data_IF_571633721273
#
_entry.id   IF_571633721273
#
_cell.length_a   1.000
_cell.length_b   1.000
_cell.length_c   1.000
_cell.angle_alpha   90.00
_cell.angle_beta   90.00
_cell.angle_gamma   90.00
#
_symmetry.space_group_name_H-M   'P 1'
#
loop_
_entity.id
_entity.type
_entity.pdbx_description
1 polymer ?
#
# COMPACT_ATOMS: atom_id res chain seq x y z
N UNK A 1 23.62 5.33 -0.30
CA UNK A 1 23.52 4.47 -1.43
C UNK A 1 22.89 3.09 -1.56
N UNK A 2 21.77 2.86 -2.11
CA UNK A 2 20.99 1.79 -1.20
C UNK A 2 21.70 0.26 -1.99
N UNK A 3 21.71 -0.49 -0.73
CA UNK A 3 22.93 -1.77 -0.97
C UNK A 3 21.81 -3.15 -2.03
N UNK A 4 20.93 -2.72 -3.22
CA UNK A 4 20.21 -3.20 -4.32
C UNK A 4 20.05 -2.21 -5.41
N UNK A 5 19.38 -2.80 -5.86
CA UNK A 5 19.04 -2.36 -7.36
C UNK A 5 17.17 -1.88 -6.96
N UNK A 6 17.35 -0.36 -6.84
CA UNK A 6 15.88 0.25 -7.00
C UNK A 6 14.60 -0.37 -7.85
N UNK A 7 15.45 -0.64 -9.28
CA UNK A 7 14.45 -0.90 -10.23
C UNK A 7 13.22 -1.00 -9.71
N UNK A 8 12.82 -2.82 -9.70
CA UNK A 8 11.73 -3.27 -9.56
C UNK A 8 10.75 -2.26 -8.51
N UNK A 9 10.72 -1.55 -7.41
CA UNK A 9 10.83 -0.99 -6.38
C UNK A 9 9.83 0.00 -7.35
N UNK A 10 10.71 1.54 -7.74
CA UNK A 10 10.54 2.61 -8.70
C UNK A 10 9.20 1.80 -9.40
N UNK A 11 9.35 0.74 -10.45
CA UNK A 11 8.69 0.36 -11.53
C UNK A 11 7.20 0.02 -11.22
N UNK A 12 7.04 -0.75 -10.05
CA UNK A 12 6.15 -1.85 -9.53
C UNK A 12 5.29 -0.93 -8.58
N UNK A 13 6.28 -0.36 -7.49
CA UNK A 13 5.73 0.52 -6.57
C UNK A 13 5.33 1.49 -6.15
N UNK A 14 5.90 2.60 -7.36
CA UNK A 14 6.24 4.18 -7.50
C UNK A 14 6.52 4.65 -6.81
N UNK A 15 7.92 4.17 -5.94
CA UNK A 15 8.21 4.16 -5.07
C UNK A 15 10.07 4.53 -5.51
N UNK A 16 10.16 5.91 -5.17
CA UNK A 16 11.46 6.46 -6.04
C UNK A 16 12.50 7.13 -4.78
N UNK A 17 13.64 7.03 -5.07
CA UNK A 17 14.81 7.69 -4.66
C UNK A 17 15.37 8.79 -4.70
N UNK A 18 15.61 10.15 -3.82
CA UNK A 18 16.33 11.14 -4.03
C UNK A 18 15.02 12.53 -3.92
N UNK A 19 15.42 13.61 -4.15
CA UNK A 19 14.74 14.84 -4.83
C UNK A 19 13.99 14.75 -6.04
N UNK A 20 13.12 14.76 -6.03
CA UNK A 20 12.15 15.18 -7.55
C UNK A 20 12.64 15.66 -8.19
N UNK A 21 12.69 16.05 -9.37
CA UNK A 21 12.99 17.11 -10.51
C UNK A 21 12.11 18.53 -10.16
N UNK A 22 13.13 19.79 -9.69
CA UNK A 22 12.68 20.80 -10.02
C UNK A 22 11.43 21.30 -10.50
N UNK A 23 10.96 20.59 -11.68
CA UNK A 23 9.67 20.93 -12.47
C UNK A 23 8.45 20.35 -12.33
N UNK A 24 8.46 19.66 -10.92
CA UNK A 24 7.50 18.62 -10.84
C UNK A 24 6.74 19.47 -9.37
N UNK A 25 5.29 19.32 -9.21
CA UNK A 25 4.98 19.91 -7.83
C UNK A 25 4.92 19.05 -7.04
N UNK A 26 5.38 19.46 -6.32
CA UNK A 26 6.46 18.38 -4.92
C UNK A 26 5.61 18.81 -3.61
N UNK A 27 5.29 18.02 -2.69
CA UNK A 27 4.67 18.26 -1.37
C UNK A 27 5.25 17.29 -0.82
N UNK A 28 5.94 18.60 0.66
CA UNK A 28 7.01 18.23 1.56
C UNK A 28 5.83 17.86 2.76
N UNK A 29 5.73 16.77 3.70
CA UNK A 29 5.27 16.81 4.84
C UNK A 29 6.08 18.19 5.90
N UNK A 30 7.38 18.61 5.44
CA UNK A 30 7.83 19.46 6.43
C UNK A 30 7.03 20.68 7.19
N UNK A 31 7.64 21.20 8.53
CA UNK A 31 6.87 22.61 8.90
C UNK A 31 5.76 22.59 9.72
N UNK A 32 4.42 21.46 9.38
CA UNK A 32 2.92 21.82 9.78
C UNK A 32 2.85 20.46 10.46
N UNK A 33 1.94 20.62 11.07
CA UNK A 33 0.91 19.31 11.62
C UNK A 33 0.44 18.62 10.20
N UNK A 34 0.71 17.42 10.62
CA UNK A 34 0.87 15.96 9.70
C UNK A 34 -0.67 15.90 8.88
N UNK A 35 -1.77 15.79 9.86
CA UNK A 35 -3.09 15.69 9.92
C UNK A 35 -3.50 16.77 8.91
N UNK A 36 -3.10 18.27 8.63
CA UNK A 36 -3.46 19.61 7.64
C UNK A 36 -2.34 19.03 6.68
N UNK A 37 -1.30 18.63 6.63
CA UNK A 37 -0.68 18.58 5.43
C UNK A 37 -1.59 17.28 4.30
N UNK A 38 -1.70 15.63 4.79
CA UNK A 38 -2.57 14.77 4.80
C UNK A 38 -4.32 15.63 4.34
N UNK A 39 -4.58 16.40 4.85
CA UNK A 39 -5.95 16.99 4.19
C UNK A 39 -5.72 17.79 3.06
N UNK A 40 -4.26 18.85 2.80
CA UNK A 40 -3.88 19.35 1.58
C UNK A 40 -4.00 18.59 0.60
N UNK A 41 -3.26 17.49 0.63
CA UNK A 41 -3.30 16.12 -0.11
C UNK A 41 -4.31 15.39 -0.96
N UNK A 42 -4.88 15.63 0.21
CA UNK A 42 -6.35 15.10 -0.35
C UNK A 42 -7.41 15.82 -1.14
N UNK A 43 -7.26 17.34 -0.56
CA UNK A 43 -7.95 18.11 -1.45
C UNK A 43 -7.87 18.48 -3.09
N UNK A 44 -6.35 18.44 -2.75
CA UNK A 44 -5.68 18.44 -4.19
C UNK A 44 -5.65 17.24 -5.08
N UNK A 45 -5.88 16.36 -4.29
CA UNK A 45 -6.32 14.45 -5.18
C UNK A 45 -7.41 15.09 -5.43
N UNK A 46 -8.71 15.27 -4.78
CA UNK A 46 -10.08 16.04 -5.44
C UNK A 46 -10.05 16.98 -6.37
N UNK A 47 -9.18 17.75 -6.60
CA UNK A 47 -8.92 18.40 -7.65
C UNK A 47 -8.56 18.39 -8.92
N UNK A 48 -8.08 16.93 -9.20
CA UNK A 48 -7.45 16.26 -10.41
C UNK A 48 -8.48 14.91 -10.90
N UNK A 49 -9.39 14.59 -10.21
CA UNK A 49 -9.80 13.84 -10.62
C UNK A 49 -11.26 13.88 -10.70
N UNK A 50 -12.27 14.66 -10.65
CA UNK A 50 -13.42 14.85 -10.52
C UNK A 50 -14.47 14.12 -10.21
N UNK A 51 -14.03 13.70 -9.01
CA UNK A 51 -14.94 12.58 -8.35
C UNK A 51 -16.09 13.20 -7.39
N UNK A 52 -16.99 12.37 -8.09
CA UNK A 52 -18.49 13.13 -7.43
C UNK A 52 -18.85 13.19 -5.66
N UNK A 53 -17.87 12.89 -4.87
CA UNK A 53 -17.76 13.22 -3.65
C UNK A 53 -16.32 12.69 -3.16
N UNK A 54 -16.87 13.39 -1.56
CA UNK A 54 -15.54 12.88 -1.10
C UNK A 54 -15.51 11.50 -0.47
N UNK A 55 -16.22 10.57 -0.42
CA UNK A 55 -15.75 9.40 0.15
C UNK A 55 -15.11 8.59 -0.75
N UNK A 56 -15.25 8.95 -2.33
CA UNK A 56 -15.12 8.57 -3.86
C UNK A 56 -13.44 9.42 -3.51
N UNK A 57 -12.82 10.08 -2.89
CA UNK A 57 -11.75 10.71 -2.65
C UNK A 57 -10.79 10.10 -2.23
N UNK A 58 -11.79 9.93 -0.89
CA UNK A 58 -10.98 9.25 0.10
C UNK A 58 -10.02 8.40 0.01
N UNK A 59 -11.02 7.16 -0.54
CA UNK A 59 -10.66 5.30 -1.04
C UNK A 59 -10.24 5.67 -2.54
N UNK A 60 -9.79 6.38 -3.08
CA UNK A 60 -8.84 6.43 -4.48
C UNK A 60 -7.58 7.21 -3.72
N UNK A 61 -7.51 7.70 -3.70
CA UNK A 61 -6.29 8.59 -2.45
C UNK A 61 -6.20 7.85 -2.09
N UNK A 62 -6.43 6.98 -0.92
CA UNK A 62 -5.77 5.32 0.02
C UNK A 62 -5.46 4.79 -0.69
N UNK A 63 -6.19 4.35 -1.83
CA UNK A 63 -5.61 2.91 -2.81
C UNK A 63 -4.43 3.34 -3.65
N UNK A 64 -4.32 4.52 -4.08
CA UNK A 64 -3.04 5.29 -4.42
C UNK A 64 -1.69 5.45 -3.66
N UNK A 65 -2.40 5.73 -2.39
CA UNK A 65 -1.14 5.47 -1.07
C UNK A 65 -0.48 4.20 -0.31
N UNK A 66 -1.62 2.90 -1.41
CA UNK A 66 -1.13 2.19 0.05
C UNK A 66 0.42 1.47 -0.97
N UNK A 67 0.56 1.89 -2.54
CA UNK A 67 1.66 1.51 -3.13
C UNK A 67 2.54 1.99 -2.29
N UNK A 68 3.23 2.78 -1.80
CA UNK A 68 3.94 3.05 -0.52
C UNK A 68 4.47 1.91 0.67
N UNK A 69 3.12 1.37 0.72
CA UNK A 69 3.51 0.33 1.91
C UNK A 69 4.21 -1.19 1.26
N UNK A 70 3.85 -1.30 -0.19
CA UNK A 70 4.21 -2.31 -0.59
C UNK A 70 5.42 -2.10 -1.11
N UNK A 71 5.56 -1.61 -1.55
CA UNK A 71 7.18 -1.19 -1.74
C UNK A 71 8.04 -1.31 -0.66
N UNK A 72 7.59 -0.79 0.49
CA UNK A 72 8.58 -0.70 1.65
C UNK A 72 8.83 -2.22 2.54
N UNK A 73 7.45 -2.71 2.72
CA UNK A 73 7.25 -4.19 2.98
C UNK A 73 8.69 -5.36 1.74
N UNK A 74 8.06 -4.72 -0.21
CA UNK A 74 9.58 -5.52 -0.77
C UNK A 74 10.57 -5.47 -0.65
N UNK A 75 11.26 -4.26 0.39
CA UNK A 75 12.80 -4.10 0.54
C UNK A 75 13.21 -4.84 1.78
N UNK A 76 11.90 -4.53 3.04
CA UNK A 76 12.52 -5.60 4.07
C UNK A 76 12.50 -7.03 3.45
N UNK A 77 11.52 -7.80 2.91
CA UNK A 77 11.07 -8.94 2.67
C UNK A 77 12.39 -9.51 1.96
N UNK A 78 12.66 -8.75 0.79
CA UNK A 78 13.68 -9.29 -0.38
C UNK A 78 15.26 -8.96 0.24
N UNK A 79 15.31 -7.67 0.99
CA UNK A 79 16.78 -6.94 1.35
C UNK A 79 16.93 -7.00 2.77
N UNK A 80 16.25 -7.21 3.31
CA UNK A 80 16.19 -7.01 5.08
C UNK A 80 16.65 -5.74 5.46
N UNK A 81 16.16 -4.38 4.32
CA UNK A 81 16.40 -3.07 4.66
C UNK A 81 15.21 -2.14 4.60
N UNK A 82 15.26 -1.63 5.99
CA UNK A 82 14.11 -1.13 7.19
C UNK A 82 14.01 0.82 6.13
N UNK A 83 13.62 0.40 5.17
CA UNK A 83 13.31 2.15 4.67
C UNK A 83 12.61 2.96 5.45
N UNK A 84 13.13 4.36 5.39
CA UNK A 84 12.42 5.26 6.49
C UNK A 84 11.36 5.78 5.94
N UNK A 85 10.19 5.63 6.06
CA UNK A 85 8.91 6.51 5.81
C UNK A 85 8.54 7.20 6.76
N UNK A 86 9.23 7.73 7.63
CA UNK A 86 8.86 9.30 8.39
C UNK A 86 8.27 10.34 7.56
N UNK A 87 7.65 10.83 7.76
CA UNK A 87 6.71 12.40 6.65
C UNK A 87 8.02 12.92 6.56
N UNK A 88 8.97 13.26 7.46
CA UNK A 88 9.82 14.50 7.02
C UNK A 88 11.11 13.65 5.70
N UNK A 89 11.16 12.09 5.55
CA UNK A 89 11.95 11.68 5.11
C UNK A 89 10.75 11.22 3.30
N UNK A 90 9.42 11.90 3.09
CA UNK A 90 8.68 11.50 1.90
C UNK A 90 8.55 12.65 1.77
N UNK A 91 8.35 12.76 0.18
CA UNK A 91 7.87 13.69 -0.43
C UNK A 91 6.73 12.91 -1.33
N UNK A 92 5.80 13.63 -1.99
CA UNK A 92 4.57 13.22 -2.52
C UNK A 92 4.25 13.78 -3.88
N UNK A 93 4.55 12.94 -4.72
CA UNK A 93 4.40 13.98 -6.79
C UNK A 93 2.93 13.18 -6.86
N UNK A 94 2.29 14.22 -7.60
CA UNK A 94 0.79 13.88 -7.79
C UNK A 94 0.93 14.48 -9.09
N UNK A 95 0.40 13.49 -10.00
CA UNK A 95 -0.05 13.79 -11.61
C UNK A 95 -1.71 13.45 -12.47
N UNK A 96 -2.54 14.21 -12.18
CA UNK A 96 -4.04 13.49 -12.05
C UNK A 96 -4.21 12.37 -11.13
N UNK A 97 -4.43 11.84 -11.42
CA UNK A 97 -4.84 10.39 -10.24
C UNK A 97 -3.55 9.67 -9.93
N UNK A 98 -2.43 9.86 -10.56
CA UNK A 98 -0.79 9.41 -10.35
C UNK A 98 -0.50 10.19 -9.44
N UNK A 99 0.00 9.06 -8.33
CA UNK A 99 1.02 9.72 -7.15
C UNK A 99 2.41 8.45 -7.26
N UNK A 100 3.10 9.38 -7.07
CA UNK A 100 4.45 8.91 -6.60
C UNK A 100 5.48 9.58 -5.39
N UNK A 101 6.00 8.46 -4.45
CA UNK A 101 6.66 8.10 -3.65
C UNK A 101 7.58 8.93 -3.64
N UNK A 102 8.47 9.81 -2.85
CA UNK A 102 10.28 10.32 -3.57
C UNK A 102 10.68 9.69 -1.53
N UNK A 103 11.48 9.14 -1.50
CA UNK A 103 12.52 8.89 -0.53
C UNK A 103 13.30 9.78 -0.53
N UNK A 104 13.29 10.68 0.27
CA UNK A 104 14.59 11.89 0.37
C UNK A 104 15.96 11.29 0.83
N UNK A 105 16.15 10.45 2.04
CA UNK A 105 16.92 9.65 2.77
C UNK A 105 17.10 8.12 2.49
N UNK A 106 18.01 7.46 1.68
CA UNK A 106 17.91 6.23 1.29
C UNK A 106 18.28 5.11 2.69
N UNK A 107 18.96 5.77 3.37
CA UNK A 107 19.22 5.05 5.16
C UNK A 107 18.15 4.25 5.72
N UNK A 108 18.85 3.34 5.82
CA UNK A 108 18.14 2.65 6.48
C UNK A 108 17.56 3.42 8.07
N UNK A 109 16.79 2.57 8.44
CA UNK A 109 15.92 2.87 10.02
C UNK A 109 17.17 2.05 11.39
N UNK A 110 18.38 3.04 11.40
CA UNK A 110 19.43 2.39 12.25
C UNK A 110 18.85 1.31 13.46
N UNK A 111 17.85 2.10 13.96
CA UNK A 111 17.25 1.45 15.45
C UNK A 111 16.69 0.28 15.37
N UNK A 112 15.87 0.26 13.91
CA UNK A 112 15.61 -1.35 13.56
C UNK A 112 16.49 -2.20 13.27
N UNK A 113 17.61 -1.83 12.45
CA UNK A 113 18.71 -2.80 11.64
C UNK A 113 19.51 -3.11 12.51
N UNK A 114 19.92 -2.21 14.15
CA UNK A 114 20.62 -2.84 15.14
C UNK A 114 19.85 -3.70 15.97
N UNK A 115 18.46 -4.36 15.94
CA UNK A 115 18.36 -5.05 16.85
C UNK A 115 18.32 -6.46 16.79
N UNK A 116 18.69 -7.29 17.58
CA UNK A 116 19.25 -8.78 17.55
C UNK A 116 19.17 -9.48 17.02
N UNK A 117 17.69 -9.95 17.11
CA UNK A 117 16.72 -10.53 16.43
C UNK A 117 15.38 -10.35 15.32
N UNK A 118 15.18 -11.29 14.14
CA UNK A 118 14.16 -11.22 13.22
C UNK A 118 13.28 -10.54 13.56
N UNK A 119 12.71 -11.04 14.94
CA UNK A 119 11.06 -11.56 15.32
C UNK A 119 11.06 -9.40 15.49
N UNK A 120 12.01 -9.03 16.62
CA UNK A 120 11.87 -7.53 16.84
C UNK A 120 12.22 -6.70 15.99
N UNK A 121 12.76 -6.77 14.53
CA UNK A 121 13.16 -6.15 13.83
C UNK A 121 12.03 -6.55 13.07
N UNK A 122 11.08 -7.24 12.76
CA UNK A 122 9.89 -7.59 11.80
C UNK A 122 8.84 -6.81 12.55
N UNK A 123 8.55 -6.79 13.78
CA UNK A 123 7.64 -6.03 15.08
C UNK A 123 8.13 -4.78 14.99
N UNK A 124 8.93 -4.07 15.02
CA UNK A 124 9.82 -2.64 15.16
C UNK A 124 9.32 -2.30 13.58
N UNK A 125 9.77 -2.68 12.29
CA UNK A 125 9.21 -2.72 11.30
C UNK A 125 8.12 -2.23 10.91
N UNK A 126 6.97 -3.24 11.21
CA UNK A 126 5.54 -3.34 11.21
C UNK A 126 5.15 -2.18 12.02
N UNK A 127 5.62 -2.03 13.00
CA UNK A 127 5.17 -0.61 13.60
C UNK A 127 5.61 0.64 12.95
N UNK A 128 6.83 0.74 12.51
CA UNK A 128 6.95 1.82 11.63
C UNK A 128 6.08 1.92 10.55
N UNK A 129 5.62 1.49 9.43
CA UNK A 129 4.80 1.05 8.44
C UNK A 129 3.34 1.86 8.93
N UNK A 130 3.32 0.97 9.99
CA UNK A 130 1.68 0.68 9.79
C UNK A 130 0.52 1.66 11.16
N UNK A 131 1.62 1.76 12.58
CA UNK A 131 1.40 2.66 13.52
C UNK A 131 1.66 3.66 13.19
N UNK A 132 3.25 4.18 13.03
CA UNK A 132 3.62 5.31 13.41
C UNK A 132 3.26 5.99 11.98
N UNK A 133 3.26 5.46 10.51
CA UNK A 133 2.32 6.23 9.14
C UNK A 133 1.39 6.26 9.18
N UNK A 134 0.67 4.49 8.46
CA UNK A 134 -0.30 4.37 8.14
C UNK A 134 -1.80 4.80 9.09
N UNK A 135 -2.07 4.44 10.33
CA UNK A 135 -2.44 4.30 11.25
C UNK A 135 -3.14 6.20 10.97
N UNK A 136 -1.60 7.30 11.06
CA UNK A 136 -1.86 9.16 11.09
C UNK A 136 -2.62 9.01 9.67
N UNK A 137 -2.39 8.39 8.89
CA UNK A 137 -3.00 8.75 7.32
C UNK A 137 -4.19 8.52 7.14
N UNK A 138 -4.38 6.77 7.39
CA UNK A 138 -6.12 7.05 7.96
C UNK A 138 -7.00 7.61 8.79
N UNK A 139 -6.55 8.06 9.81
CA UNK A 139 -7.25 9.08 10.89
C UNK A 139 -7.65 10.43 10.24
N UNK A 140 -6.34 11.42 9.43
CA UNK A 140 -6.48 12.13 8.89
C UNK A 140 -7.81 12.23 7.56
N UNK A 141 -7.66 10.89 6.68
CA UNK A 141 -8.24 11.00 5.35
C UNK A 141 -9.74 10.34 5.93
N UNK A 142 -9.88 9.72 7.49
CA UNK A 142 -11.58 9.20 7.37
C UNK A 142 -12.17 10.63 8.39
N UNK A 143 -11.22 11.37 8.80
CA UNK A 143 -11.66 12.86 9.42
C UNK A 143 -12.48 13.63 8.69
N UNK A 144 -11.31 13.55 7.37
CA UNK A 144 -12.01 14.59 6.24
C UNK A 144 -13.25 14.07 5.15
N UNK A 145 -12.72 13.16 5.14
CA UNK A 145 -14.10 12.42 3.63
C UNK A 145 -14.71 11.71 3.87
N UNK A 146 -14.92 11.18 5.34
CA UNK A 146 -16.38 10.31 5.72
C UNK A 146 -16.25 9.34 5.77
N UNK A 147 -14.68 8.73 4.77
CA UNK A 147 -15.01 6.71 4.65
C UNK A 147 -14.93 6.13 5.92
N UNK A 148 -15.19 4.69 6.03
CA UNK A 148 -15.10 4.33 7.14
C UNK A 148 -13.38 3.73 7.17
N UNK A 149 -13.38 3.70 8.71
CA UNK A 149 -11.80 3.00 8.59
C UNK A 149 -11.43 1.76 8.05
N UNK A 150 -12.48 0.73 8.40
CA UNK A 150 -12.17 -0.82 8.30
C UNK A 150 -12.02 -0.88 6.58
N UNK A 151 -12.81 -0.09 5.39
CA UNK A 151 -12.63 -0.13 4.28
C UNK A 151 -10.79 0.62 3.91
N UNK A 152 -10.29 1.25 4.75
CA UNK A 152 -8.89 1.68 4.72
C UNK A 152 -8.03 0.90 5.35
N UNK A 153 -8.13 -0.39 6.04
CA UNK A 153 -6.98 -1.16 6.53
C UNK A 153 -7.47 -2.35 5.24
N UNK A 154 -8.88 -2.72 5.09
CA UNK A 154 -8.39 -3.93 4.25
C UNK A 154 -8.17 -3.73 2.52
N UNK A 155 -8.34 -1.97 2.78
CA UNK A 155 -7.50 -1.61 1.29
C UNK A 155 -5.77 -2.34 1.26
N UNK A 156 -5.36 -1.75 1.86
CA UNK A 156 -3.99 -2.06 2.93
C UNK A 156 -4.12 -3.45 2.69
N UNK A 157 -4.43 -4.16 3.25
CA UNK A 157 -4.18 -5.76 3.51
C UNK A 157 -4.47 -6.62 2.31
N UNK A 158 -6.05 -5.70 1.22
CA UNK A 158 -5.46 -6.31 0.04
C UNK A 158 -5.02 -6.19 -1.02
N UNK A 159 -4.10 -5.20 -0.82
CA UNK A 159 -2.58 -4.74 -1.63
C UNK A 159 -1.57 -5.97 -1.25
N UNK A 160 -1.45 -5.72 0.10
CA UNK A 160 -0.04 -7.03 0.45
C UNK A 160 -0.59 -8.22 0.31
N UNK A 161 -1.53 -8.67 0.42
CA UNK A 161 -2.13 -9.85 -0.06
C UNK A 161 -1.77 -10.19 -1.55
N UNK A 162 -2.49 -9.52 -1.99
CA UNK A 162 -1.94 -9.67 -3.46
C UNK A 162 -0.95 -9.85 -4.37
N UNK A 163 0.33 -8.91 -3.89
CA UNK A 163 1.89 -8.75 -3.42
C UNK A 163 2.49 -9.99 -3.42
N UNK A 164 2.28 -10.56 -1.90
CA UNK A 164 2.29 -11.70 -1.40
C UNK A 164 1.94 -12.52 -2.50
N UNK A 165 1.24 -13.04 -3.13
CA UNK A 165 1.27 -13.94 -4.19
C UNK A 165 1.90 -14.18 -5.78
N UNK A 166 2.49 -13.02 -5.40
CA UNK A 166 3.52 -12.21 -6.33
C UNK A 166 5.23 -12.37 -6.32
N UNK A 167 5.65 -12.23 -4.76
CA UNK A 167 6.79 -11.80 -4.37
C UNK A 167 7.07 -13.56 -4.04
N UNK A 168 5.93 -14.35 -3.87
CA UNK A 168 6.39 -15.62 -3.53
C UNK A 168 6.66 -16.49 -4.66
N UNK A 169 5.86 -16.05 -5.58
CA UNK A 169 6.31 -16.75 -7.12
C UNK A 169 7.76 -16.41 -7.60
N UNK A 170 7.88 -15.19 -7.48
CA UNK A 170 9.29 -14.70 -7.81
C UNK A 170 10.69 -14.78 -6.61
N UNK A 171 10.38 -15.61 -5.80
CA UNK A 171 11.22 -15.81 -4.77
C UNK A 171 12.46 -16.57 -5.08
N UNK A 172 13.61 -15.83 -4.94
CA UNK A 172 15.17 -16.33 -5.86
C UNK A 172 15.16 -17.29 -4.73
N UNK A 173 14.82 -17.98 -3.49
CA UNK A 173 15.54 -18.91 -2.62
C UNK A 173 14.00 -19.34 -1.62
N UNK A 174 14.63 -20.64 -0.66
CA UNK A 174 13.95 -21.07 -0.04
C UNK A 174 13.89 -20.07 1.01
N UNK A 175 14.64 -19.56 1.67
CA UNK A 175 14.87 -18.37 2.72
C UNK A 175 13.95 -17.16 2.53
N UNK A 176 14.07 -16.61 1.47
CA UNK A 176 13.17 -15.44 1.14
C UNK A 176 11.79 -15.89 1.14
N UNK A 177 10.92 -17.10 0.80
CA UNK A 177 10.25 -17.79 0.62
C UNK A 177 9.70 -17.72 2.46
N UNK A 178 10.31 -18.40 2.71
CA UNK A 178 10.07 -18.90 4.20
C UNK A 178 10.08 -16.97 5.40
N UNK A 179 10.44 -16.08 4.95
CA UNK A 179 10.66 -14.89 5.38
C UNK A 179 9.14 -14.36 4.75
N UNK A 180 8.99 -15.08 3.70
CA UNK A 180 7.78 -14.02 3.26
C UNK A 180 6.38 -13.79 4.08
N UNK A 181 6.44 -16.18 4.00
CA UNK A 181 5.67 -16.73 4.76
C UNK A 181 5.28 -15.84 6.20
N UNK A 182 6.48 -15.86 7.08
CA UNK A 182 6.78 -15.97 8.14
C UNK A 182 5.95 -14.34 8.87
N UNK A 183 6.65 -12.99 7.91
CA UNK A 183 6.24 -12.05 8.29
C UNK A 183 4.69 -11.87 7.73
N UNK A 184 4.19 -12.45 6.84
CA UNK A 184 2.44 -12.65 6.55
C UNK A 184 1.84 -12.94 7.30
N UNK A 185 2.40 -14.20 8.25
CA UNK A 185 1.66 -14.90 9.46
C UNK A 185 1.51 -14.13 10.34
N UNK A 186 2.46 -13.30 10.98
CA UNK A 186 2.85 -12.73 12.01
C UNK A 186 1.53 -11.11 12.01
N UNK A 187 2.08 -10.34 11.11
CA UNK A 187 1.65 -9.37 10.16
C UNK A 187 -0.02 -9.54 10.05
N UNK A 188 -0.75 -10.75 9.85
CA UNK A 188 -2.29 -10.87 10.23
C UNK A 188 -2.66 -11.63 11.11
N UNK A 189 -1.79 -12.42 12.26
CA UNK A 189 -2.32 -12.79 13.51
C UNK A 189 -3.52 -12.16 13.70
N UNK A 190 -4.88 -12.42 13.71
CA UNK A 190 -6.05 -12.13 14.77
C UNK A 190 -5.91 -11.00 16.13
N UNK A 191 -4.94 -11.69 17.24
CA UNK A 191 -4.80 -11.12 18.01
C UNK A 191 -4.28 -9.82 17.97
N UNK A 192 -4.43 -8.78 19.39
CA UNK A 192 -3.65 -7.74 19.54
C UNK A 192 -2.35 -7.46 19.17
N UNK A 193 -2.22 -7.02 18.24
CA UNK A 193 -0.11 -7.03 17.56
C UNK A 193 -0.24 -5.76 18.67
N UNK A 194 1.20 -6.21 18.95
CA UNK A 194 2.12 -5.21 19.67
C UNK A 194 2.53 -4.33 18.66
N UNK A 195 2.33 -4.10 17.49
CA UNK A 195 2.86 -3.19 16.07
C UNK A 195 1.83 -2.09 15.93
N UNK A 196 0.46 -2.67 16.69
CA UNK A 196 -0.54 -1.89 16.54
C UNK A 196 -1.39 -1.09 17.62
N UNK A 197 -0.79 -0.90 18.70
CA UNK A 197 -1.14 -0.50 20.01
C UNK A 197 -2.74 0.09 20.20
N UNK A 198 -3.83 -0.15 21.30
CA UNK A 198 -4.85 0.47 21.17
C UNK A 198 -5.76 -0.31 20.18
N UNK A 199 -5.97 -1.24 19.54
CA UNK A 199 -6.49 -2.19 18.63
C UNK A 199 -6.64 -3.59 19.37
N UNK A 200 -7.88 -4.30 19.39
CA UNK A 200 -8.00 -5.23 19.84
C UNK A 200 -8.17 -6.41 18.96
N UNK A 201 -8.41 -5.90 17.71
CA UNK A 201 -8.39 -6.71 16.36
C UNK A 201 -7.59 -6.25 15.60
N UNK A 202 -6.57 -6.69 15.09
CA UNK A 202 -5.46 -6.62 14.12
C UNK A 202 -6.08 -6.54 12.54
N UNK A 203 -6.09 -4.92 12.08
CA UNK A 203 -7.21 -4.98 10.92
C UNK A 203 -6.79 -5.45 9.63
N UNK A 204 -5.70 -6.10 9.60
CA UNK A 204 -5.03 -6.52 8.87
C UNK A 204 -5.19 -8.53 8.52
N UNK A 205 -5.71 -8.77 10.04
CA UNK A 205 -6.03 -9.79 9.66
C UNK A 205 -7.57 -10.28 8.87
N UNK A 206 -7.44 -10.05 8.40
CA UNK A 206 -8.55 -10.82 6.94
C UNK A 206 -8.27 -11.73 5.50
N UNK A 207 -9.47 -12.55 5.71
CA UNK A 207 -9.23 -13.41 4.33
C UNK A 207 -9.96 -12.63 3.05
N UNK A 208 -9.39 -13.36 1.74
CA UNK A 208 -10.21 -12.52 0.61
C UNK A 208 -10.59 -13.91 0.18
N UNK A 209 -11.52 -13.71 -0.41
CA UNK A 209 -12.48 -14.52 -1.42
C UNK A 209 -11.36 -14.79 -2.49
N UNK A 210 -11.38 -16.14 -3.50
CA UNK A 210 -10.26 -16.02 -4.39
C UNK A 210 -10.99 -16.49 -5.71
N UNK A 211 -10.89 -16.35 -6.62
CA UNK A 211 -11.49 -17.31 -7.84
C UNK A 211 -10.16 -17.94 -8.54
N UNK A 212 -10.28 -19.22 -9.56
CA UNK A 212 -9.15 -19.21 -10.10
C UNK A 212 -8.90 -18.46 -11.44
N UNK A 213 -6.93 -18.68 -11.28
CA UNK A 213 -6.27 -18.27 -12.44
C UNK A 213 -6.94 -18.67 -14.00
N UNK A 214 -7.64 -18.49 -14.99
CA UNK A 214 -7.94 -19.02 -16.18
C UNK A 214 -6.44 -19.22 -16.85
N UNK A 215 -5.70 -18.38 -16.84
CA UNK A 215 -4.05 -18.60 -17.65
C UNK A 215 -3.23 -19.59 -17.07
N UNK A 216 -3.15 -19.75 -15.80
CA UNK A 216 -2.31 -20.38 -15.03
C UNK A 216 -2.60 -21.46 -14.03
N UNK A 217 -3.05 -22.06 -14.53
CA UNK A 217 -3.37 -23.83 -13.13
C UNK A 217 -2.44 -23.19 -12.02
N UNK A 218 -3.01 -23.66 -10.45
CA UNK A 218 -2.79 -23.47 -9.30
C UNK A 218 -2.61 -21.63 -8.77
N UNK A 219 -3.02 -21.05 -9.78
CA UNK A 219 -3.13 -19.64 -9.38
C UNK A 219 -4.60 -18.85 -9.34
N UNK A 220 -4.59 -17.94 -8.27
CA UNK A 220 -6.26 -17.18 -7.91
C UNK A 220 -6.41 -16.14 -7.94
N UNK A 221 -6.94 -15.30 -8.52
CA UNK A 221 -7.29 -14.05 -8.72
C UNK A 221 -8.48 -13.30 -7.39
N UNK A 222 -7.11 -13.08 -6.29
CA UNK A 222 -8.18 -12.31 -4.99
C UNK A 222 -8.94 -11.18 -5.62
N UNK A 223 -10.28 -11.23 -4.58
CA UNK A 223 -11.25 -10.39 -4.70
C UNK A 223 -11.54 -9.49 -3.55
N UNK A 224 -11.10 -7.99 -3.28
CA UNK A 224 -11.02 -6.58 -2.58
C UNK A 224 -12.50 -6.98 -1.69
N UNK A 225 -12.09 -7.21 -0.66
CA UNK A 225 -12.90 -6.74 0.36
C UNK A 225 -13.96 -5.77 0.64
N UNK A 226 -13.08 -4.37 0.10
CA UNK A 226 -13.57 -3.24 -0.02
C UNK A 226 -13.34 -2.58 -1.53
N UNK A 227 -15.10 -2.15 -1.87
CA UNK A 227 -14.81 -1.02 -2.89
C UNK A 227 -13.79 0.22 -2.95
N UNK A 228 -12.91 0.45 -3.92
CA UNK A 228 -12.41 1.38 -3.81
C UNK A 228 -12.94 2.72 -4.78
N UNK A 229 -14.23 2.73 -5.30
CA UNK A 229 -15.06 3.54 -5.77
C UNK A 229 -14.95 4.18 -6.92
N UNK A 230 -13.70 3.42 -7.86
CA UNK A 230 -13.19 3.98 -9.05
C UNK A 230 -14.63 3.74 -9.90
N UNK A 231 -15.41 3.24 -9.89
CA UNK A 231 -16.81 3.31 -11.17
C UNK A 231 -17.17 4.03 -10.69
N UNK A 232 -17.45 5.19 -9.93
CA UNK A 232 -18.04 6.70 -9.72
C UNK A 232 -17.60 7.89 -10.21
N UNK A 233 -16.52 7.77 -10.95
CA UNK A 233 -15.53 8.56 -11.71
C UNK A 233 -16.26 8.53 -12.86
N UNK A 234 -16.41 9.87 -13.40
CA UNK A 234 -16.76 10.55 -14.75
C UNK A 234 -16.13 9.65 -15.73
N UNK A 235 -16.45 9.36 -17.17
CA UNK A 235 -15.44 8.80 -17.99
C UNK A 235 -14.98 8.20 -18.39
N UNK A 236 -15.12 6.74 -17.72
CA UNK A 236 -14.65 5.76 -17.62
C UNK A 236 -15.69 4.54 -18.48
N UNK A 237 -15.08 4.05 -19.77
CA UNK A 237 -16.58 3.32 -20.30
C UNK A 237 -16.12 1.54 -19.70
N UNK A 238 -14.94 1.38 -18.92
CA UNK A 238 -14.95 0.12 -18.48
C UNK A 238 -14.60 0.44 -17.08
N UNK A 239 -15.63 0.88 -15.52
CA UNK A 239 -15.04 1.74 -14.81
C UNK A 239 -14.47 0.16 -13.73
N UNK A 240 -14.79 -0.63 -13.70
CA UNK A 240 -14.75 -2.09 -12.69
C UNK A 240 -13.26 -2.82 -13.14
N UNK A 241 -12.13 -3.01 -11.65
CA UNK A 241 -11.35 -3.53 -12.42
C UNK A 241 -11.51 -5.06 -11.87
N UNK A 242 -11.26 -6.32 -12.81
CA UNK A 242 -10.84 -7.54 -12.28
C UNK A 242 -11.14 -8.00 -11.28
N UNK A 243 -10.36 -7.18 -10.23
CA UNK A 243 -10.39 -7.22 -8.38
C UNK A 243 -11.18 -6.96 -7.73
N UNK A 244 -12.42 -6.14 -8.64
CA UNK A 244 -13.83 -5.44 -7.98
C UNK A 244 -14.92 -6.32 -6.89
N UNK A 245 -15.16 -5.82 -6.03
CA UNK A 245 -16.11 -6.70 -5.18
C UNK A 245 -18.00 -6.66 -5.70
N UNK A 246 -17.57 -5.55 -6.62
CA UNK A 246 -19.13 -5.38 -7.41
C UNK A 246 -19.47 -6.13 -8.34
N UNK A 247 -18.24 -7.05 -9.41
CA UNK A 247 -18.47 -7.59 -10.10
C UNK A 247 -18.88 -9.13 -10.22
N UNK A 248 -19.55 -9.91 -11.19
CA UNK A 248 -19.42 -11.27 -10.94
C UNK A 248 -18.02 -12.41 -11.14
N UNK A 249 -17.73 -13.56 -11.00
CA UNK A 249 -16.95 -13.87 -11.37
C UNK A 249 -16.74 -14.24 -12.74
N UNK A 250 -18.04 -14.25 -13.49
CA UNK A 250 -17.51 -14.30 -15.17
C UNK A 250 -17.03 -12.65 -15.69
N UNK A 251 -17.42 -11.75 -15.47
CA UNK A 251 -16.86 -10.35 -15.53
C UNK A 251 -15.60 -10.07 -15.67
N UNK A 252 -15.39 -10.49 -14.10
CA UNK A 252 -13.78 -10.81 -13.49
C UNK A 252 -12.88 -11.81 -13.76
N UNK A 253 -13.19 -13.01 -15.11
CA UNK A 253 -12.50 -13.78 -15.68
C UNK A 253 -12.53 -12.69 -17.30
N UNK A 254 -13.06 -12.32 -18.01
CA UNK A 254 -13.23 -11.64 -18.85
C UNK A 254 -12.39 -10.75 -18.76
N UNK A 255 -12.77 -9.45 -17.89
CA UNK A 255 -11.82 -8.52 -17.44
C UNK A 255 -9.87 -9.11 -17.49
N UNK A 256 -9.78 -9.90 -16.97
CA UNK A 256 -8.24 -10.75 -16.20
C UNK A 256 -7.74 -10.76 -17.80
N UNK A 257 -8.63 -11.84 -18.01
CA UNK A 257 -7.77 -12.04 -19.85
C UNK A 257 -8.01 -10.64 -20.62
N UNK A 258 -8.51 -10.29 -20.85
CA UNK A 258 -8.44 -8.33 -21.14
C UNK A 258 -7.17 -7.73 -20.87
N UNK A 259 -6.88 -7.85 -19.54
CA UNK A 259 -5.74 -7.16 -18.82
C UNK A 259 -4.22 -8.05 -18.76
N UNK A 260 -4.47 -9.57 -19.58
CA UNK A 260 -3.24 -10.29 -19.22
C UNK A 260 -3.13 -11.07 -20.64
N UNK A 261 -3.70 -10.75 -21.21
CA UNK A 261 -3.67 -11.34 -22.76
C UNK A 261 -2.89 -10.39 -23.28
#
# INVERSE_FOLDING_TARGET
>A
MLPFDPSVIVNRHKFNFGAPSVDTNVYSFEGNDTAIRIKELVDRFASQINAPDSKTVGMLFWKRYCALFAGAVYTWLHHRYPLDLSFNNLNFVQSGANVKFYVLSDAAVVQIAVLANEEEQDEAYLRHLFHDHASQVIAAVVNHTGVPTAGMWHTIAYLLAHWKQTWLRESPSEAVTARIEQWFEYATRRLEPAWLPGRNVNPMSCTFRAVEDPLHEGRSILVRRACCMNYRLPGDDDPYCYTCPLITDELRIEKFLKSHA
#
